data_IF_927753791809
#
_entry.id   IF_927753791809
#
_cell.length_a   1.000
_cell.length_b   1.000
_cell.length_c   1.000
_cell.angle_alpha   90.00
_cell.angle_beta   90.00
_cell.angle_gamma   90.00
#
_symmetry.space_group_name_H-M   'P 1'
#
loop_
_entity.id
_entity.type
_entity.pdbx_description
1 polymer ?
#
# COMPACT_ATOMS: atom_id res chain seq x y z
N UNK A 1 1.68 -48.43 -63.99
CA UNK A 1 1.18 -47.07 -64.32
C UNK A 1 0.15 -47.12 -63.32
N UNK A 2 -0.56 -48.04 -63.20
CA UNK A 2 -1.88 -47.69 -61.96
C UNK A 2 -1.24 -47.46 -60.68
N UNK A 3 -0.09 -47.89 -59.99
CA UNK A 3 0.22 -47.85 -59.01
C UNK A 3 1.01 -46.61 -58.42
N UNK A 4 1.33 -46.01 -60.07
CA UNK A 4 1.47 -44.67 -59.35
C UNK A 4 0.44 -43.22 -59.43
N UNK A 5 -0.32 -44.00 -60.16
CA UNK A 5 -1.38 -42.68 -60.15
C UNK A 5 -2.25 -43.03 -58.88
N UNK A 6 -2.10 -44.14 -58.29
CA UNK A 6 -2.64 -43.99 -57.43
C UNK A 6 -1.67 -42.88 -55.78
N UNK A 7 -0.22 -43.16 -56.29
CA UNK A 7 0.30 -42.47 -55.14
C UNK A 7 0.43 -40.96 -55.53
N UNK A 8 0.38 -40.62 -56.34
CA UNK A 8 0.23 -38.98 -57.17
C UNK A 8 -1.29 -38.56 -56.77
N UNK A 9 -2.90 -39.14 -56.49
CA UNK A 9 -4.07 -39.08 -56.35
C UNK A 9 -3.70 -38.96 -54.33
N UNK A 10 -3.19 -40.12 -54.21
CA UNK A 10 -3.20 -39.76 -52.60
C UNK A 10 -2.34 -38.48 -52.02
N UNK A 11 -0.97 -38.29 -52.78
CA UNK A 11 -0.67 -36.32 -52.78
C UNK A 11 -1.26 -36.02 -52.53
N UNK A 12 -2.07 -35.73 -53.62
CA UNK A 12 -3.05 -34.50 -54.25
C UNK A 12 -4.04 -34.17 -53.21
N UNK A 13 -4.86 -35.52 -52.56
CA UNK A 13 -5.72 -35.40 -51.27
C UNK A 13 -5.04 -34.88 -49.79
N UNK A 14 -3.60 -34.68 -49.92
CA UNK A 14 -2.88 -34.43 -48.38
C UNK A 14 -2.75 -32.92 -48.93
N UNK A 15 -3.08 -31.90 -49.79
CA UNK A 15 -2.29 -30.69 -50.03
C UNK A 15 -3.85 -30.01 -49.93
N UNK A 16 -4.95 -30.42 -49.35
CA UNK A 16 -6.29 -29.64 -49.07
C UNK A 16 -6.35 -29.52 -47.84
N UNK A 17 -5.99 -29.78 -46.48
CA UNK A 17 -6.30 -30.16 -45.24
C UNK A 17 -5.98 -28.93 -44.25
N UNK A 18 -4.96 -27.90 -45.37
CA UNK A 18 -5.11 -26.68 -44.22
C UNK A 18 -5.54 -25.42 -44.62
N UNK A 19 -6.79 -25.85 -44.09
CA UNK A 19 -7.43 -24.56 -43.17
C UNK A 19 -7.25 -24.38 -41.66
N UNK A 20 -5.89 -23.22 -41.87
CA UNK A 20 -5.52 -22.49 -40.56
C UNK A 20 -6.85 -21.94 -39.78
N UNK A 21 -6.91 -21.71 -38.77
CA UNK A 21 -7.72 -21.43 -37.82
C UNK A 21 -7.64 -20.13 -37.55
N UNK A 22 -8.48 -19.41 -38.03
CA UNK A 22 -8.65 -17.79 -37.94
C UNK A 22 -8.20 -17.42 -36.60
N UNK A 23 -7.68 -16.58 -36.69
CA UNK A 23 -7.08 -15.85 -35.18
C UNK A 23 -8.34 -15.05 -34.76
N UNK A 24 -8.28 -15.86 -33.36
CA UNK A 24 -9.76 -14.97 -32.85
C UNK A 24 -9.37 -13.76 -32.44
N UNK A 25 -10.11 -12.54 -33.15
CA UNK A 25 -9.74 -11.31 -32.43
C UNK A 25 -9.90 -11.25 -31.01
N UNK A 26 -8.88 -10.58 -30.39
CA UNK A 26 -8.89 -10.36 -28.95
C UNK A 26 -10.44 -9.76 -28.82
N UNK A 27 -11.57 -10.37 -27.81
CA UNK A 27 -12.60 -9.86 -27.36
C UNK A 27 -11.90 -8.51 -26.50
N UNK A 28 -12.23 -7.22 -26.99
CA UNK A 28 -11.98 -6.16 -26.15
C UNK A 28 -12.95 -6.15 -25.48
N UNK A 29 -12.48 -6.46 -23.81
CA UNK A 29 -13.10 -6.37 -23.32
C UNK A 29 -13.05 -5.30 -22.68
N UNK A 30 -14.59 -4.10 -22.34
CA UNK A 30 -14.43 -2.65 -22.14
C UNK A 30 -13.76 -2.52 -20.92
N UNK A 31 -12.36 -2.31 -20.65
CA UNK A 31 -11.56 -2.09 -19.60
C UNK A 31 -11.86 -0.93 -19.01
N UNK A 32 -12.44 -0.12 -19.56
CA UNK A 32 -13.25 1.58 -19.48
C UNK A 32 -13.98 1.64 -18.01
N UNK A 33 -14.93 0.49 -18.54
CA UNK A 33 -16.06 0.61 -17.44
C UNK A 33 -15.74 -0.07 -16.20
N UNK A 34 -14.47 -1.08 -16.03
CA UNK A 34 -14.34 -1.74 -15.20
C UNK A 34 -13.36 -0.64 -14.20
N UNK A 35 -12.76 -0.11 -15.13
CA UNK A 35 -11.80 0.64 -13.90
C UNK A 35 -12.41 2.05 -13.39
N UNK A 36 -13.60 2.44 -14.14
CA UNK A 36 -14.31 3.90 -13.80
C UNK A 36 -15.26 2.85 -12.27
N UNK A 37 -15.15 1.86 -12.76
CA UNK A 37 -16.57 1.08 -11.47
C UNK A 37 -15.34 0.86 -10.26
N UNK A 38 -14.21 0.54 -10.46
CA UNK A 38 -13.24 0.21 -9.63
C UNK A 38 -12.91 1.44 -8.92
N UNK A 39 -12.41 2.85 -9.61
CA UNK A 39 -11.91 4.32 -8.92
C UNK A 39 -13.28 4.93 -8.27
N UNK A 40 -15.01 4.39 -8.32
CA UNK A 40 -15.74 4.94 -7.51
C UNK A 40 -15.93 4.06 -6.84
N UNK A 41 -15.64 2.67 -6.42
CA UNK A 41 -15.57 2.05 -4.98
C UNK A 41 -14.66 2.62 -4.36
N UNK A 42 -13.73 2.62 -4.71
CA UNK A 42 -12.33 2.99 -3.71
C UNK A 42 -12.55 4.28 -3.32
N UNK A 43 -13.25 5.48 -4.22
CA UNK A 43 -13.39 6.73 -3.73
C UNK A 43 -14.09 6.93 -2.72
N UNK A 44 -15.70 5.69 -2.83
CA UNK A 44 -16.81 5.67 -1.62
C UNK A 44 -15.90 4.94 -0.62
N UNK A 45 -15.37 4.07 -0.76
CA UNK A 45 -14.62 3.51 0.73
C UNK A 45 -13.88 4.87 1.46
N UNK A 46 -12.73 5.38 0.66
CA UNK A 46 -12.04 6.40 1.61
C UNK A 46 -13.03 7.06 2.20
N UNK A 47 -14.05 7.68 1.20
CA UNK A 47 -15.23 8.57 2.00
C UNK A 47 -15.75 8.06 3.02
N UNK A 48 -16.17 7.00 3.51
CA UNK A 48 -16.99 6.52 4.34
C UNK A 48 -15.01 6.42 5.47
N UNK A 49 -13.83 6.13 5.09
CA UNK A 49 -13.00 6.04 6.48
C UNK A 49 -12.97 7.39 6.75
N UNK A 50 -12.32 8.56 5.79
CA UNK A 50 -12.59 9.46 6.05
C UNK A 50 -13.51 9.98 7.55
N UNK A 51 -14.37 9.74 6.71
CA UNK A 51 -15.33 10.45 7.75
C UNK A 51 -15.61 9.89 9.58
N UNK A 52 -15.46 8.68 9.43
CA UNK A 52 -15.09 7.82 11.07
C UNK A 52 -14.07 8.32 11.50
N UNK A 53 -12.65 8.56 10.45
CA UNK A 53 -11.43 9.42 11.25
C UNK A 53 -11.80 10.59 11.81
N UNK A 54 -12.20 12.00 10.87
CA UNK A 54 -12.81 13.18 11.11
C UNK A 54 -13.69 13.01 12.62
N UNK A 55 -14.90 11.81 12.39
CA UNK A 55 -15.95 11.74 13.87
C UNK A 55 -14.78 11.52 14.99
N UNK A 56 -13.55 10.85 14.95
CA UNK A 56 -13.17 10.15 16.32
C UNK A 56 -11.95 11.52 16.43
N UNK A 57 -11.53 12.26 15.37
CA UNK A 57 -10.58 13.60 15.84
C UNK A 57 -12.03 14.74 16.51
N UNK A 58 -12.87 14.63 16.02
CA UNK A 58 -13.77 15.65 16.32
C UNK A 58 -14.09 15.38 17.85
N UNK A 59 -14.00 13.93 18.39
CA UNK A 59 -14.71 13.86 20.05
C UNK A 59 -12.79 13.39 21.08
N UNK A 60 -12.12 13.44 19.97
CA UNK A 60 -10.92 14.23 20.61
C UNK A 60 -10.47 15.18 21.08
N UNK A 61 -10.55 15.71 22.01
CA UNK A 61 -10.18 17.54 22.67
C UNK A 61 -8.86 17.41 23.43
N UNK A 62 -8.17 16.37 23.24
CA UNK A 62 -6.86 16.23 24.78
C UNK A 62 -5.95 16.08 23.24
N UNK A 63 -5.92 16.19 21.84
CA UNK A 63 -5.04 15.76 20.94
C UNK A 63 -4.99 16.77 19.86
N UNK A 64 -3.99 17.81 19.35
CA UNK A 64 -4.32 18.57 18.36
C UNK A 64 -3.50 17.94 16.94
N UNK A 65 -4.98 17.41 16.26
CA UNK A 65 -4.57 16.73 14.64
C UNK A 65 -4.18 17.34 13.98
N UNK A 66 -3.28 16.80 12.96
CA UNK A 66 -2.97 18.30 11.48
C UNK A 66 -3.05 16.98 10.65
N UNK A 67 -3.76 16.93 9.66
CA UNK A 67 -3.79 16.56 7.66
C UNK A 67 -2.59 16.89 7.29
N UNK A 68 -2.30 15.89 7.11
CA UNK A 68 -1.32 15.27 5.78
C UNK A 68 -1.23 15.73 4.41
N UNK A 69 -0.67 16.59 3.45
CA UNK A 69 -1.34 16.19 2.00
C UNK A 69 -1.15 14.94 1.73
N UNK A 70 -0.32 13.78 2.12
CA UNK A 70 -0.83 12.50 1.67
C UNK A 70 -1.54 11.43 2.31
N UNK A 71 -2.46 12.30 2.94
CA UNK A 71 -3.94 12.13 2.99
C UNK A 71 -4.39 10.79 4.17
N UNK A 72 -3.86 11.30 5.04
CA UNK A 72 -3.89 10.72 6.53
C UNK A 72 -3.71 11.79 7.57
N UNK A 73 -4.08 11.36 9.11
CA UNK A 73 -3.70 12.53 9.95
C UNK A 73 -3.18 12.24 11.20
N UNK A 74 -2.86 13.02 11.88
CA UNK A 74 -1.83 12.53 12.95
C UNK A 74 -1.46 13.82 13.75
N UNK A 75 -0.93 13.40 15.25
CA UNK A 75 -1.05 14.04 16.46
C UNK A 75 0.27 13.70 16.97
N UNK A 76 1.06 14.83 17.72
CA UNK A 76 2.59 14.52 18.15
C UNK A 76 2.03 14.17 19.62
N UNK A 77 2.60 12.81 20.32
CA UNK A 77 2.56 12.62 21.41
C UNK A 77 3.89 13.19 22.58
N UNK A 78 5.00 12.98 21.61
CA UNK A 78 6.26 13.98 22.22
C UNK A 78 6.81 14.30 20.89
N UNK A 79 7.54 15.95 21.03
CA UNK A 79 7.70 16.61 19.79
C UNK A 79 8.96 17.17 20.59
N UNK A 80 10.53 16.76 19.67
CA UNK A 80 11.63 17.59 20.02
C UNK A 80 12.02 18.95 19.58
N UNK A 81 12.11 20.42 20.49
CA UNK A 81 11.95 20.84 19.56
C UNK A 81 13.84 21.65 19.55
N UNK A 82 14.54 20.69 19.89
CA UNK A 82 15.71 21.03 19.70
C UNK A 82 16.58 20.19 18.12
N UNK A 83 15.66 19.13 18.09
CA UNK A 83 16.17 18.32 16.40
C UNK A 83 15.48 19.31 14.94
N UNK A 84 17.08 19.13 14.72
CA UNK A 84 16.75 20.30 13.60
C UNK A 84 16.11 19.79 11.82
N UNK A 85 16.02 18.34 11.80
CA UNK A 85 15.85 17.88 10.35
C UNK A 85 15.16 16.55 10.64
N UNK A 86 14.15 16.53 9.73
CA UNK A 86 13.34 14.94 9.34
C UNK A 86 14.55 14.55 8.25
N UNK A 87 13.93 12.86 8.11
CA UNK A 87 15.00 12.13 7.37
C UNK A 87 14.54 12.36 5.87
N UNK A 88 15.79 12.24 5.40
CA UNK A 88 15.80 12.92 3.60
C UNK A 88 15.92 11.60 2.77
N UNK A 89 15.62 11.31 1.47
CA UNK A 89 15.79 10.44 0.52
C UNK A 89 17.07 9.56 0.88
N UNK A 90 17.47 8.78 0.90
CA UNK A 90 18.86 7.67 1.38
C UNK A 90 19.05 7.21 2.96
N UNK A 91 18.78 8.67 3.53
CA UNK A 91 18.86 7.96 5.22
C UNK A 91 18.23 6.84 5.73
N UNK A 92 19.34 6.17 6.83
CA UNK A 92 18.69 5.02 7.40
C UNK A 92 17.85 5.41 9.26
N UNK A 93 16.88 5.27 9.03
CA UNK A 93 16.13 5.52 10.08
C UNK A 93 15.92 4.19 10.89
N UNK A 94 15.67 4.33 12.28
CA UNK A 94 15.60 3.45 12.81
C UNK A 94 14.60 3.69 13.66
N UNK A 95 13.48 2.74 14.39
CA UNK A 95 11.87 2.80 14.87
C UNK A 95 11.50 2.19 15.12
N UNK A 96 10.24 1.96 16.19
CA UNK A 96 9.69 1.38 16.73
C UNK A 96 8.34 1.73 16.36
N UNK A 97 7.35 0.68 16.08
CA UNK A 97 5.81 1.23 15.53
C UNK A 97 5.01 -0.15 16.67
N UNK A 98 3.87 0.63 16.48
CA UNK A 98 2.17 -0.54 16.75
C UNK A 98 1.11 -0.40 15.78
N UNK A 99 0.08 -1.35 15.66
CA UNK A 99 -0.27 -1.41 14.80
C UNK A 99 -1.87 -1.36 15.90
N UNK A 100 -2.77 -0.98 15.45
CA UNK A 100 -4.58 -0.49 16.26
C UNK A 100 -5.31 -0.31 15.29
N UNK A 101 -6.34 -1.00 15.91
CA UNK A 101 -7.95 -0.85 15.20
C UNK A 101 -8.09 0.96 15.73
N UNK A 102 -8.76 1.75 15.48
CA UNK A 102 -9.11 2.65 15.56
C UNK A 102 -9.96 3.30 16.84
N UNK A 103 -10.46 1.95 17.64
CA UNK A 103 -11.24 1.75 18.83
C UNK A 103 -9.97 1.86 20.07
N UNK A 104 -8.85 1.69 19.76
CA UNK A 104 -7.72 1.64 20.38
C UNK A 104 -7.15 -0.08 20.58
N UNK A 105 -7.36 -1.48 20.52
CA UNK A 105 -7.46 -2.21 19.86
C UNK A 105 -5.91 -2.22 19.31
N UNK A 106 -4.86 -3.59 20.36
CA UNK A 106 -3.61 -3.27 20.01
C UNK A 106 -3.92 -5.15 18.74
N UNK A 107 -3.62 -4.94 17.31
CA UNK A 107 -3.50 -5.91 16.36
C UNK A 107 -2.07 -6.18 16.38
N UNK A 108 -0.68 -5.53 16.35
CA UNK A 108 0.71 -5.53 16.49
C UNK A 108 0.73 -4.55 17.33
N UNK A 109 1.83 -5.81 18.76
CA UNK A 109 2.41 -4.02 19.40
C UNK A 109 3.69 -3.60 18.91
N UNK A 110 4.26 -2.74 19.55
CA UNK A 110 5.24 -2.03 19.53
C UNK A 110 6.62 -3.29 19.53
N UNK A 111 6.52 -4.39 20.64
CA UNK A 111 7.38 -5.54 21.26
C UNK A 111 7.35 -6.25 20.06
N UNK A 112 6.06 -6.88 19.72
CA UNK A 112 6.42 -8.02 18.85
C UNK A 112 6.46 -7.61 16.97
N UNK A 113 6.27 -5.83 17.12
CA UNK A 113 7.24 -5.44 15.41
C UNK A 113 8.19 -5.22 15.53
N UNK A 114 9.71 -5.51 17.43
CA UNK A 114 10.53 -5.02 17.31
C UNK A 114 11.12 -3.45 16.52
N UNK A 115 12.44 -3.57 17.02
CA UNK A 115 13.08 -2.47 15.97
C UNK A 115 13.19 -2.27 14.75
N UNK A 116 12.70 -1.65 14.14
CA UNK A 116 12.71 -1.13 12.68
C UNK A 116 13.65 -0.51 11.98
N UNK A 117 14.47 -1.01 11.40
CA UNK A 117 15.45 -0.52 10.23
C UNK A 117 15.14 -0.45 8.53
N UNK A 118 14.84 1.03 8.21
CA UNK A 118 14.24 1.45 6.92
C UNK A 118 15.44 2.92 6.09
N UNK A 119 15.59 2.47 4.55
CA UNK A 119 16.49 3.25 4.52
C UNK A 119 15.05 3.79 3.38
N UNK A 120 15.28 5.68 3.72
CA UNK A 120 14.34 6.37 3.21
C UNK A 120 14.15 6.42 1.58
N UNK A 121 12.87 5.85 1.24
CA UNK A 121 12.26 5.77 -1.01
C UNK A 121 13.66 5.06 -1.30
N UNK A 122 14.26 4.06 -0.48
CA UNK A 122 15.34 3.20 -1.11
C UNK A 122 15.13 1.86 -0.92
N UNK A 123 14.55 1.41 -0.01
CA UNK A 123 14.51 -0.15 0.65
C UNK A 123 13.65 -0.95 0.39
N UNK A 124 13.08 -1.75 -0.13
CA UNK A 124 11.98 -2.50 -0.17
C UNK A 124 11.04 -2.28 0.35
N UNK A 125 9.90 -2.02 -0.30
CA UNK A 125 8.13 -1.68 0.08
C UNK A 125 7.42 -2.44 1.04
N UNK A 126 8.22 -3.27 1.91
CA UNK A 126 7.42 -3.89 2.94
C UNK A 126 6.77 -3.32 3.86
N UNK A 127 7.45 -2.65 4.30
CA UNK A 127 6.81 -0.84 5.15
C UNK A 127 5.03 -0.21 4.28
N UNK A 128 4.61 -0.34 5.35
CA UNK A 128 3.26 0.22 4.83
C UNK A 128 3.60 1.83 4.59
N UNK A 129 2.92 2.50 3.15
CA UNK A 129 2.91 3.54 2.73
C UNK A 129 2.74 5.13 3.87
N UNK A 130 1.93 4.60 4.30
CA UNK A 130 1.38 5.22 5.69
C UNK A 130 2.26 5.78 6.46
N UNK A 131 3.43 4.24 6.95
CA UNK A 131 4.36 5.01 8.05
C UNK A 131 5.66 5.29 6.80
N UNK A 132 5.77 5.02 6.14
CA UNK A 132 6.83 5.41 5.13
C UNK A 132 6.96 7.05 4.93
N UNK A 133 5.79 7.96 4.65
CA UNK A 133 5.15 9.01 4.67
C UNK A 133 5.59 9.93 5.43
N UNK A 134 4.94 9.06 7.26
CA UNK A 134 4.87 9.32 8.32
C UNK A 134 6.27 9.77 8.86
N UNK A 135 7.80 8.64 8.85
CA UNK A 135 8.23 8.51 9.21
C UNK A 135 8.89 10.27 8.27
N UNK A 136 8.74 10.63 7.30
CA UNK A 136 9.38 11.96 6.68
C UNK A 136 9.20 13.46 7.07
N UNK A 137 7.92 13.01 8.02
CA UNK A 137 7.54 14.44 9.13
C UNK A 137 7.88 14.34 10.13
N UNK A 138 8.75 13.46 10.45
CA UNK A 138 9.29 13.28 12.33
C UNK A 138 10.29 13.63 12.25
N UNK A 139 10.77 14.19 13.16
CA UNK A 139 12.53 13.89 13.91
C UNK A 139 13.05 13.26 14.80
N UNK A 140 14.36 12.96 14.68
CA UNK A 140 14.83 11.92 15.93
C UNK A 140 14.10 12.01 17.13
N UNK A 141 13.87 11.39 18.17
CA UNK A 141 13.51 11.48 19.45
C UNK A 141 11.76 12.06 19.35
N UNK A 142 11.53 12.00 18.19
CA UNK A 142 9.53 12.06 18.32
C UNK A 142 8.79 11.00 18.51
N UNK A 143 7.99 11.01 18.93
CA UNK A 143 6.62 9.96 18.67
C UNK A 143 5.32 10.35 18.67
N UNK A 144 5.18 10.46 17.31
CA UNK A 144 3.63 10.96 16.85
C UNK A 144 3.08 9.24 16.74
N UNK A 145 1.72 9.62 16.85
CA UNK A 145 0.38 9.00 16.69
C UNK A 145 -0.16 9.63 15.09
N UNK A 146 -0.55 8.40 14.01
CA UNK A 146 -0.79 8.81 12.79
C UNK A 146 -2.41 7.69 12.75
N UNK A 147 -3.45 8.72 12.38
CA UNK A 147 -4.65 8.11 11.75
C UNK A 147 -4.69 7.44 9.99
N UNK A 148 -4.12 6.45 10.33
CA UNK A 148 -4.06 5.98 8.64
C UNK A 148 -5.22 5.57 7.81
N UNK A 149 -5.80 5.87 6.68
CA UNK A 149 -6.81 5.07 5.86
C UNK A 149 -6.57 3.86 5.44
N UNK A 150 -7.28 2.95 5.10
CA UNK A 150 -6.71 1.92 4.74
C UNK A 150 -5.72 1.20 3.48
N UNK A 151 -5.77 2.18 2.35
CA UNK A 151 -5.08 2.48 1.22
C UNK A 151 -3.87 3.44 1.58
N UNK A 152 -3.29 3.46 2.79
CA UNK A 152 -2.49 3.71 2.96
C UNK A 152 -1.83 2.75 4.57
N UNK A 153 -2.44 2.18 4.79
CA UNK A 153 -2.24 0.65 5.85
C UNK A 153 -1.94 -0.01 4.96
N UNK A 154 -2.83 -1.41 5.77
CA UNK A 154 -2.50 -2.71 5.25
C UNK A 154 -3.42 -3.10 3.70
N UNK A 155 -4.38 -1.93 3.45
CA UNK A 155 -5.69 -2.34 2.12
C UNK A 155 -6.03 -3.08 1.85
N UNK A 156 -6.10 -4.16 0.79
CA UNK A 156 -6.72 -5.09 0.53
C UNK A 156 -6.28 -6.18 0.81
N UNK A 157 -5.13 -6.42 1.80
CA UNK A 157 -4.36 -7.67 2.20
C UNK A 157 -4.72 -8.08 3.35
N UNK A 158 -5.10 -7.02 4.57
CA UNK A 158 -4.72 -7.18 5.76
C UNK A 158 -3.51 -7.55 6.06
N UNK A 159 -3.83 -7.76 7.57
CA UNK A 159 -2.69 -8.26 8.12
C UNK A 159 -3.62 -10.34 8.45
N UNK A 160 -2.78 -11.07 7.89
CA UNK A 160 -3.13 -12.61 8.35
C UNK A 160 -3.73 -12.89 9.79
N UNK A 161 -4.85 -13.32 9.80
CA UNK A 161 -5.40 -14.27 11.15
C UNK A 161 -5.94 -12.64 11.95
N UNK A 162 -5.46 -11.17 11.89
CA UNK A 162 -5.10 -10.31 13.10
C UNK A 162 -6.22 -9.17 12.09
N UNK A 163 -5.92 -8.45 11.23
CA UNK A 163 -6.58 -7.52 10.71
C UNK A 163 -7.77 -7.54 9.05
N UNK A 164 -8.96 -7.59 8.96
CA UNK A 164 -9.30 -8.00 8.12
C UNK A 164 -8.70 -6.70 6.35
N UNK A 165 -9.40 -6.60 5.76
CA UNK A 165 -8.96 -6.08 4.35
C UNK A 165 -9.94 -4.63 4.53
N UNK A 166 -9.39 -3.44 3.96
CA UNK A 166 -9.76 -2.57 3.93
C UNK A 166 -10.24 -1.68 5.83
N UNK A 167 -9.05 -2.18 6.47
CA UNK A 167 -9.72 -1.42 8.00
C UNK A 167 -8.61 -0.19 7.73
N UNK A 168 -8.71 0.92 8.01
CA UNK A 168 -8.08 2.08 8.84
C UNK A 168 -7.34 1.43 10.37
N UNK A 169 -6.89 2.11 10.13
CA UNK A 169 -5.76 1.64 11.50
C UNK A 169 -4.97 3.06 12.20
N UNK A 170 -4.88 2.70 13.57
CA UNK A 170 -3.83 3.86 14.25
C UNK A 170 -2.63 3.23 14.21
N UNK A 171 -1.35 3.85 14.56
CA UNK A 171 -0.17 3.59 14.68
C UNK A 171 0.55 4.79 15.12
N UNK A 172 1.14 4.22 16.27
CA UNK A 172 2.47 5.28 17.70
C UNK A 172 3.34 4.82 16.52
N UNK A 173 4.69 5.62 16.29
CA UNK A 173 5.68 5.56 15.78
C UNK A 173 6.57 6.49 16.65
N UNK A 174 7.49 5.89 16.72
CA UNK A 174 8.61 6.35 17.68
C UNK A 174 10.05 6.31 17.08
N UNK A 175 10.54 7.58 16.26
CA UNK A 175 11.59 7.48 15.68
C UNK A 175 13.24 7.69 16.53
N UNK A 176 13.75 6.70 16.23
CA UNK A 176 15.17 6.27 17.15
C UNK A 176 16.00 7.15 16.52
N UNK A 177 16.32 7.07 15.59
CA UNK A 177 17.44 7.62 14.85
C UNK A 177 17.37 7.86 13.77
N UNK A 178 18.33 8.74 12.89
CA UNK A 178 18.60 9.23 11.62
C UNK A 178 19.98 9.22 11.88
N UNK A 179 20.23 8.26 10.44
CA UNK A 179 21.48 8.64 10.18
C UNK A 179 22.02 8.54 8.32
N UNK A 180 22.22 9.74 8.33
CA UNK A 180 22.50 10.51 7.11
C UNK A 180 23.73 9.31 6.14
N UNK A 181 23.19 9.28 4.59
CA UNK A 181 24.39 8.77 3.92
C UNK A 181 25.14 10.23 3.52
N UNK A 182 26.28 10.15 3.98
CA UNK A 182 27.70 11.11 4.27
C UNK A 182 27.45 11.08 2.74
N UNK A 183 27.25 11.86 1.53
CA UNK A 183 27.86 11.85 0.01
C UNK A 183 29.54 12.32 -0.22
#
# INVERSE_FOLDING_TARGET
>A
MLRNLIIVLFCALLTLSCKSPDARRPVKSSSGTFIKESAKRNKKLFEKEQAVIEGIIELDTNNDYLASESGFWYYYNSRDSTATSSPKMGDAVTFTYDVRRLNGEIVVSSEENGLQNYKIDQTNQELISGIRDGLKLMKEGETVTFLFPSFKAYGYYGIEDKLGTNIPIQSTVTLKSIKSEDN
#
